data_IF_836121254019
#
_entry.id   IF_836121254019
#
_cell.length_a   1.000
_cell.length_b   1.000
_cell.length_c   1.000
_cell.angle_alpha   90.00
_cell.angle_beta   90.00
_cell.angle_gamma   90.00
#
_symmetry.space_group_name_H-M   'P 1'
#
loop_
_entity.id
_entity.type
_entity.pdbx_description
1 polymer ?
#
# COMPACT_ATOMS: atom_id res chain seq x y z
N UNK A 1 10.44 -6.51 -9.41
CA UNK A 1 10.06 -5.95 -8.34
C UNK A 1 11.10 -4.66 -8.07
N UNK A 2 10.63 -3.70 -8.10
CA UNK A 2 11.71 -2.17 -7.92
C UNK A 2 11.63 -1.70 -6.02
N UNK A 3 12.40 -2.29 -5.58
CA UNK A 3 12.33 -2.16 -4.36
C UNK A 3 12.62 -0.80 -3.32
N UNK A 4 13.12 0.36 -4.42
CA UNK A 4 13.04 1.62 -4.15
C UNK A 4 11.77 2.38 -4.27
N UNK A 5 10.94 1.85 -5.48
CA UNK A 5 9.65 1.75 -5.71
C UNK A 5 8.64 2.21 -4.67
N UNK A 6 8.50 0.69 -3.81
CA UNK A 6 8.26 0.26 -3.14
C UNK A 6 8.10 1.09 -1.79
N UNK A 7 9.69 0.87 -1.33
CA UNK A 7 9.68 1.70 -0.62
C UNK A 7 9.52 3.67 -0.26
N UNK A 8 9.38 4.15 -1.62
CA UNK A 8 8.67 5.06 -2.39
C UNK A 8 6.91 5.33 -1.84
N UNK A 9 6.76 4.45 -2.03
CA UNK A 9 4.94 4.44 -2.07
C UNK A 9 4.58 3.92 -0.49
N UNK A 10 5.47 3.12 0.49
CA UNK A 10 5.27 3.20 1.97
C UNK A 10 5.16 4.75 2.47
N UNK A 11 6.42 5.15 2.02
CA UNK A 11 6.70 6.48 2.71
C UNK A 11 5.42 7.63 2.41
N UNK A 12 5.21 7.52 1.14
CA UNK A 12 3.67 8.22 0.57
C UNK A 12 2.20 8.09 1.40
N UNK A 13 2.06 6.54 1.00
CA UNK A 13 0.62 5.85 1.69
C UNK A 13 0.97 6.38 3.12
N UNK A 14 2.16 6.30 3.93
CA UNK A 14 2.11 6.57 5.00
C UNK A 14 1.48 7.74 5.61
N UNK A 15 2.15 8.79 4.53
CA UNK A 15 2.14 9.92 5.17
C UNK A 15 0.68 10.62 5.16
N UNK A 16 0.11 9.72 3.63
CA UNK A 16 -1.35 10.36 3.66
C UNK A 16 -2.09 9.58 4.43
N UNK A 17 -1.70 8.30 5.18
CA UNK A 17 -2.62 8.26 6.76
C UNK A 17 -2.14 8.89 8.04
N UNK A 18 -1.45 9.74 8.10
CA UNK A 18 -1.15 10.64 8.68
C UNK A 18 -0.12 10.01 9.98
N UNK A 19 0.84 8.85 9.77
CA UNK A 19 1.82 8.19 10.48
C UNK A 19 2.72 8.69 10.37
N UNK A 20 3.77 8.81 11.36
CA UNK A 20 4.88 8.90 11.27
C UNK A 20 5.60 7.64 11.27
N UNK A 21 7.04 7.62 11.30
CA UNK A 21 7.80 6.40 11.10
C UNK A 21 7.16 5.54 12.18
N UNK A 22 7.22 5.67 13.51
CA UNK A 22 7.56 5.81 14.79
C UNK A 22 6.02 5.24 15.28
N UNK A 23 4.75 6.28 14.67
CA UNK A 23 3.02 5.38 14.77
C UNK A 23 3.33 4.36 14.31
N UNK A 24 3.66 3.98 12.68
CA UNK A 24 3.74 2.85 12.32
C UNK A 24 4.48 1.48 12.55
N UNK A 25 5.78 2.01 13.11
CA UNK A 25 6.64 0.87 13.82
C UNK A 25 5.39 0.12 14.79
N UNK A 26 4.87 0.86 15.69
CA UNK A 26 4.41 0.78 16.90
C UNK A 26 3.16 -0.15 16.88
N UNK A 27 2.42 0.45 15.65
CA UNK A 27 1.24 -0.18 15.23
C UNK A 27 1.28 -1.69 14.43
N UNK A 28 2.58 -1.83 14.11
CA UNK A 28 3.17 -3.60 13.51
C UNK A 28 4.00 -4.04 14.42
N UNK A 29 4.41 -3.21 15.68
CA UNK A 29 5.10 -3.97 16.63
C UNK A 29 7.00 -4.56 16.21
N UNK A 30 7.11 -3.32 15.90
CA UNK A 30 8.17 -3.13 14.97
C UNK A 30 9.48 -2.20 15.37
N UNK A 31 10.22 -1.53 14.73
CA UNK A 31 11.19 -0.86 15.35
C UNK A 31 11.15 0.31 13.82
N UNK A 32 11.33 1.71 14.33
CA UNK A 32 11.30 2.57 13.21
C UNK A 32 12.26 2.42 12.13
N UNK A 33 12.94 2.19 12.81
CA UNK A 33 14.00 1.56 12.10
C UNK A 33 13.80 0.97 10.71
N UNK A 34 13.30 -0.20 11.05
CA UNK A 34 12.61 -0.75 9.88
C UNK A 34 12.08 -0.59 8.93
N UNK A 35 11.29 1.04 9.34
CA UNK A 35 10.00 0.97 8.68
C UNK A 35 10.99 2.25 7.91
N UNK A 36 12.28 2.47 8.33
CA UNK A 36 12.85 3.81 7.66
C UNK A 36 13.67 2.53 6.44
N UNK A 37 14.42 1.41 6.43
CA UNK A 37 14.88 0.70 5.65
C UNK A 37 14.09 0.35 4.81
N UNK A 38 12.59 0.30 4.58
CA UNK A 38 11.98 -0.25 3.48
C UNK A 38 11.75 1.32 2.66
N UNK A 39 11.18 2.38 3.78
CA UNK A 39 11.29 3.35 2.59
C UNK A 39 12.05 4.13 1.97
N UNK A 40 13.27 3.57 2.09
CA UNK A 40 14.63 3.72 1.76
C UNK A 40 14.98 3.03 0.62
N UNK A 41 14.25 1.49 0.36
CA UNK A 41 14.36 0.68 -0.45
C UNK A 41 15.72 0.25 0.06
N UNK A 42 15.81 -0.16 0.80
CA UNK A 42 17.10 -1.00 1.55
C UNK A 42 16.62 -2.86 1.80
N UNK A 43 15.66 -2.67 2.31
CA UNK A 43 15.03 -4.03 3.07
C UNK A 43 13.40 -4.10 2.55
N UNK A 44 13.00 -4.90 2.48
CA UNK A 44 11.15 -4.96 2.00
C UNK A 44 10.73 -5.74 3.35
N UNK A 45 9.34 -5.12 3.72
CA UNK A 45 8.12 -5.85 4.71
C UNK A 45 9.04 -7.32 4.28
N UNK A 46 8.76 -8.06 5.45
CA UNK A 46 8.68 -9.40 5.69
C UNK A 46 7.48 -9.70 5.31
N UNK A 47 6.95 -10.97 4.79
CA UNK A 47 5.40 -11.55 4.72
C UNK A 47 4.72 -11.59 5.98
N UNK A 48 4.84 -11.81 6.83
CA UNK A 48 4.36 -12.04 7.86
C UNK A 48 3.79 -10.97 8.24
N UNK A 49 4.61 -9.59 7.91
CA UNK A 49 4.09 -8.28 8.47
C UNK A 49 3.29 -7.55 7.22
N UNK A 50 3.09 -7.77 6.25
CA UNK A 50 3.05 -7.21 4.51
C UNK A 50 1.49 -7.16 4.81
N UNK A 51 0.71 -7.93 5.61
CA UNK A 51 -1.04 -8.40 5.23
C UNK A 51 -1.01 -7.05 6.53
N UNK A 52 -0.72 -7.24 7.43
CA UNK A 52 -1.27 -6.08 8.37
C UNK A 52 -0.28 -4.97 8.01
N UNK A 53 0.19 -4.34 7.55
CA UNK A 53 1.36 -3.41 6.83
C UNK A 53 0.14 -2.65 5.64
N UNK A 54 -0.78 -3.37 4.75
CA UNK A 54 -1.75 -3.29 3.78
C UNK A 54 -2.70 -2.62 4.45
N UNK A 55 -3.22 -3.20 5.28
CA UNK A 55 -4.53 -3.43 5.89
C UNK A 55 -4.26 -1.73 6.93
N UNK A 56 -3.35 -1.53 7.65
CA UNK A 56 -3.03 -0.04 8.20
C UNK A 56 -2.69 1.06 7.21
N UNK A 57 -2.37 0.75 5.80
CA UNK A 57 -2.14 2.16 4.98
C UNK A 57 -3.30 2.23 4.42
N UNK A 58 -4.38 1.04 4.24
CA UNK A 58 -5.51 1.01 3.20
C UNK A 58 -5.25 0.66 1.34
N UNK A 59 -4.31 -0.03 1.66
CA UNK A 59 -3.72 -0.95 0.30
C UNK A 59 -4.12 -2.29 -0.20
N UNK A 60 -3.90 -2.43 -0.76
CA UNK A 60 -3.77 -4.24 -1.61
C UNK A 60 -2.13 -4.58 -1.56
N UNK A 61 -1.98 -5.74 -1.17
CA UNK A 61 -0.74 -6.28 -1.70
C UNK A 61 -0.33 -6.68 -2.93
N UNK A 62 -1.08 -6.02 -3.98
CA UNK A 62 -0.75 -5.95 -5.37
C UNK A 62 -0.51 -4.57 -5.56
N UNK A 63 -0.60 -3.52 -4.82
CA UNK A 63 -0.57 -2.09 -4.71
C UNK A 63 0.91 -2.10 -4.52
N UNK A 64 1.39 -2.60 -2.77
CA UNK A 64 2.23 -2.74 -2.55
C UNK A 64 3.06 -3.14 -3.17
N UNK A 65 3.98 -4.31 -3.92
CA UNK A 65 4.11 -4.78 -4.83
C UNK A 65 4.65 -4.27 -5.86
N UNK A 66 4.24 -3.70 -6.51
CA UNK A 66 3.75 -2.77 -7.87
C UNK A 66 4.50 -1.68 -7.11
N UNK A 67 4.35 -0.92 -6.07
CA UNK A 67 4.71 0.43 -5.86
C UNK A 67 4.05 1.45 -6.04
N UNK A 68 2.78 1.78 -6.00
CA UNK A 68 1.84 2.49 -7.12
C UNK A 68 0.24 2.03 -6.30
N UNK A 69 -0.15 2.99 -6.40
CA UNK A 69 -1.88 2.86 -6.39
C UNK A 69 -2.33 2.68 -7.80
N UNK A 70 -2.95 0.84 -7.52
CA UNK A 70 -3.53 0.56 -8.40
C UNK A 70 -4.91 1.40 -9.04
N UNK A 71 -5.00 2.10 -10.38
CA UNK A 71 -6.20 2.58 -10.77
C UNK A 71 -7.69 1.74 -10.40
N UNK A 72 -7.50 1.06 -9.49
CA UNK A 72 -8.92 0.42 -8.94
C UNK A 72 -10.04 1.08 -9.06
N UNK A 73 -10.36 2.28 -8.75
CA UNK A 73 -11.30 3.19 -8.75
C UNK A 73 -11.81 3.30 -10.16
N UNK A 74 -10.93 3.59 -11.07
CA UNK A 74 -11.20 4.13 -12.48
C UNK A 74 -11.58 3.04 -12.97
N UNK A 75 -11.05 1.59 -13.01
CA UNK A 75 -11.46 0.57 -13.35
C UNK A 75 -12.91 -0.13 -12.77
N UNK A 76 -13.01 0.34 -11.63
CA UNK A 76 -14.63 -0.22 -10.81
C UNK A 76 -15.33 0.83 -11.52
N UNK A 77 -15.24 1.96 -11.99
CA UNK A 77 -15.98 2.50 -12.23
C UNK A 77 -16.68 2.35 -13.52
N UNK A 78 -15.74 1.50 -14.64
CA UNK A 78 -15.57 1.24 -15.38
C UNK A 78 -16.68 -0.11 -15.76
N UNK A 79 -16.04 -1.15 -14.67
CA UNK A 79 -17.04 -2.03 -14.42
C UNK A 79 -18.17 -1.76 -14.40
N UNK A 80 -18.43 -1.20 -12.78
CA UNK A 80 -19.86 -0.57 -12.55
C UNK A 80 -20.25 -0.14 -14.32
N UNK A 81 -20.45 0.72 -14.66
CA UNK A 81 -20.86 1.23 -15.36
C UNK A 81 -21.10 0.27 -16.82
N UNK A 82 -20.51 -0.64 -17.14
CA UNK A 82 -20.65 -1.88 -18.19
C UNK A 82 -21.92 -2.90 -17.64
N UNK A 83 -21.74 -2.84 -16.04
CA UNK A 83 -22.88 -3.79 -15.29
C UNK A 83 -24.01 -2.84 -15.18
N UNK A 84 -24.17 -1.34 -15.12
CA UNK A 84 -25.37 -0.80 -14.76
C UNK A 84 -25.94 -0.60 -16.57
N UNK A 85 -25.45 -0.51 -17.55
CA UNK A 85 -25.55 -0.59 -18.97
C UNK A 85 -26.27 -2.08 -19.08
N UNK A 86 -25.46 -3.02 -18.86
CA UNK A 86 -26.11 -4.31 -19.27
C UNK A 86 -27.39 -4.94 -18.05
N UNK A 87 -27.60 -4.64 -16.97
CA UNK A 87 -28.48 -4.13 -16.33
C UNK A 87 -29.80 -3.61 -16.83
N UNK A 88 -29.87 -2.45 -17.61
CA UNK A 88 -30.63 -1.73 -17.96
C UNK A 88 -31.64 -2.79 -19.13
N UNK A 89 -30.52 -3.38 -19.81
CA UNK A 89 -31.12 -3.67 -21.27
C UNK A 89 -32.25 -5.05 -20.73
#
# INVERSE_FOLDING_TARGET
>A
MDQVKIGRFIADRRKTAKLTQLQLAEKLGITDKAISKWERGLTMPDTSIMLELCDILGISVNELLSGEKISMEHNDQKNEQLLLDMAKE
#
